data_IF_513055990760
#
_entry.id   IF_513055990760
#
_cell.length_a   1.000
_cell.length_b   1.000
_cell.length_c   1.000
_cell.angle_alpha   90.00
_cell.angle_beta   90.00
_cell.angle_gamma   90.00
#
_symmetry.space_group_name_H-M   'P 1'
#
loop_
_entity.id
_entity.type
_entity.pdbx_description
1 polymer ?
#
# COMPACT_ATOMS: atom_id res chain seq x y z
N UNK A 1 11.16 -0.87 26.85
CA UNK A 1 11.18 -0.21 25.30
C UNK A 1 10.83 1.02 25.56
N UNK A 2 11.90 1.43 24.78
CA UNK A 2 12.39 3.18 25.06
C UNK A 2 13.44 3.79 23.67
N UNK A 3 12.93 5.18 23.14
CA UNK A 3 13.68 5.50 22.12
C UNK A 3 14.54 6.62 22.97
N UNK A 4 15.87 6.98 22.83
CA UNK A 4 16.48 7.68 23.38
C UNK A 4 17.34 8.60 22.07
N UNK A 5 17.37 10.24 22.62
CA UNK A 5 18.37 10.99 21.12
C UNK A 5 19.66 11.03 21.87
N UNK A 6 20.57 10.26 21.25
CA UNK A 6 22.13 10.04 21.67
C UNK A 6 22.70 11.82 20.65
N UNK A 7 22.08 11.98 19.62
CA UNK A 7 22.36 13.86 19.08
C UNK A 7 21.77 13.51 18.03
N UNK A 8 21.90 14.72 16.94
CA UNK A 8 20.50 15.53 16.14
C UNK A 8 20.61 14.41 15.08
N UNK A 9 21.59 13.52 15.19
CA UNK A 9 21.74 12.81 13.41
C UNK A 9 21.22 11.05 14.36
N UNK A 10 21.35 10.71 15.61
CA UNK A 10 21.12 9.40 16.17
C UNK A 10 20.02 9.48 17.04
N UNK A 11 19.57 8.44 16.95
CA UNK A 11 18.16 8.01 17.89
C UNK A 11 18.39 6.18 18.24
N UNK A 12 18.46 6.11 19.59
CA UNK A 12 18.99 4.60 19.77
C UNK A 12 17.50 4.08 20.19
N UNK A 13 17.34 2.68 20.01
CA UNK A 13 16.27 2.03 20.96
C UNK A 13 16.72 0.84 21.44
N UNK A 14 15.96 1.11 22.66
CA UNK A 14 16.01 -0.22 23.14
C UNK A 14 14.96 -1.14 23.46
N UNK A 15 15.22 -2.45 22.86
CA UNK A 15 13.75 -3.37 22.97
C UNK A 15 13.91 -4.29 24.39
N UNK A 16 12.56 -4.89 24.51
CA UNK A 16 12.35 -5.53 25.89
C UNK A 16 13.82 -6.92 25.82
N UNK A 17 14.37 -6.81 26.97
CA UNK A 17 15.22 -8.26 27.05
C UNK A 17 14.45 -9.46 27.18
N UNK A 18 14.69 -10.48 26.23
CA UNK A 18 14.04 -11.79 26.16
C UNK A 18 12.64 -12.08 24.65
N UNK A 19 12.35 -10.52 24.54
CA UNK A 19 11.55 -10.46 23.52
C UNK A 19 12.16 -11.47 22.13
N UNK A 20 10.97 -11.52 21.26
CA UNK A 20 11.48 -12.11 19.56
C UNK A 20 12.26 -10.45 19.03
N UNK A 21 13.15 -10.31 18.92
CA UNK A 21 13.86 -8.95 18.12
C UNK A 21 14.25 -8.86 17.02
N UNK A 22 14.75 -9.98 16.33
CA UNK A 22 14.69 -10.38 15.39
C UNK A 22 14.45 -9.24 13.98
N UNK A 23 12.66 -8.85 14.04
CA UNK A 23 12.42 -8.41 12.67
C UNK A 23 12.39 -6.86 13.35
N UNK A 24 12.23 -6.80 14.65
CA UNK A 24 12.31 -5.26 15.21
C UNK A 24 12.92 -4.13 14.43
N UNK A 25 13.92 -4.28 14.56
CA UNK A 25 15.06 -3.29 13.20
C UNK A 25 14.61 -3.08 11.84
N UNK A 26 13.84 -4.25 11.08
CA UNK A 26 13.05 -3.83 9.94
C UNK A 26 11.79 -3.19 9.91
N UNK A 27 11.46 -3.23 11.26
CA UNK A 27 9.57 -3.09 11.73
C UNK A 27 10.11 -1.55 11.84
N UNK A 28 11.02 -1.14 12.39
CA UNK A 28 11.43 0.68 12.84
C UNK A 28 11.91 1.12 11.89
N UNK A 29 12.51 0.70 10.71
CA UNK A 29 13.09 1.24 9.39
C UNK A 29 12.01 1.68 8.24
N UNK A 30 10.84 1.15 8.73
CA UNK A 30 9.06 1.44 8.08
C UNK A 30 8.74 2.59 8.40
N UNK A 31 9.31 2.96 9.74
CA UNK A 31 8.38 4.20 10.39
C UNK A 31 8.60 5.42 9.38
N UNK A 32 7.61 6.21 8.91
CA UNK A 32 8.48 7.40 8.44
C UNK A 32 8.81 8.40 9.80
N UNK A 33 9.94 9.36 8.96
CA UNK A 33 10.40 9.92 9.85
C UNK A 33 9.08 11.48 9.51
N UNK A 34 8.84 12.52 10.23
CA UNK A 34 8.03 13.09 10.55
C UNK A 34 8.82 14.92 10.95
N UNK A 35 8.59 15.72 10.18
CA UNK A 35 8.99 17.08 10.52
C UNK A 35 8.55 17.64 11.90
N UNK A 36 9.65 17.96 12.74
CA UNK A 36 9.23 18.12 14.10
C UNK A 36 8.88 19.60 14.00
N UNK A 37 8.85 20.60 12.77
CA UNK A 37 8.66 21.77 12.62
C UNK A 37 6.94 21.76 11.95
N UNK A 38 6.76 20.57 11.51
CA UNK A 38 5.26 20.49 11.10
C UNK A 38 4.07 19.82 12.29
N UNK A 39 5.04 19.03 13.16
CA UNK A 39 3.71 18.56 14.30
C UNK A 39 4.37 19.54 15.88
N UNK A 40 4.45 20.90 15.42
CA UNK A 40 5.14 21.39 16.78
C UNK A 40 3.23 21.57 17.08
N UNK A 41 3.54 21.84 18.47
CA UNK A 41 1.85 21.95 18.60
C UNK A 41 0.60 21.25 18.28
N UNK A 42 0.67 20.05 17.24
CA UNK A 42 -0.10 19.15 17.06
C UNK A 42 -0.25 17.88 17.90
N UNK A 43 -1.44 17.12 18.62
CA UNK A 43 -1.48 16.12 19.12
C UNK A 43 -1.46 14.95 18.17
N UNK A 44 -0.80 14.13 17.88
CA UNK A 44 -0.57 13.11 17.70
C UNK A 44 -0.98 11.46 17.29
N UNK A 45 -1.88 11.68 18.98
CA UNK A 45 -3.29 10.86 18.79
C UNK A 45 -4.17 11.41 18.09
N UNK A 46 -4.38 12.61 17.82
CA UNK A 46 -5.69 13.35 17.08
C UNK A 46 -5.65 12.97 15.81
N UNK A 47 -6.57 12.58 14.88
CA UNK A 47 -6.69 12.56 13.37
C UNK A 47 -6.63 14.29 13.18
N UNK A 48 -6.23 14.22 11.85
CA UNK A 48 -6.29 15.66 11.17
C UNK A 48 -6.33 14.72 9.76
N UNK A 49 -7.24 16.06 8.90
CA UNK A 49 -7.47 16.36 7.53
C UNK A 49 -6.76 17.21 6.74
N UNK A 50 -5.62 17.87 7.98
CA UNK A 50 -4.55 18.78 7.69
C UNK A 50 -3.48 17.55 6.93
N UNK A 51 -3.10 17.96 5.72
CA UNK A 51 -2.03 17.26 5.03
C UNK A 51 -0.84 17.54 5.45
N UNK A 52 0.02 16.55 5.88
CA UNK A 52 0.89 16.49 6.84
C UNK A 52 1.97 16.89 5.58
N UNK A 53 3.35 17.49 5.96
CA UNK A 53 4.44 17.32 5.24
C UNK A 53 5.31 16.28 5.31
N UNK A 54 5.36 15.72 3.93
CA UNK A 54 6.17 14.99 3.49
C UNK A 54 7.73 15.35 2.61
N UNK A 55 8.17 13.91 3.11
CA UNK A 55 9.59 14.40 1.79
C UNK A 55 9.63 13.59 0.81
N UNK A 56 8.81 13.07 0.26
CA UNK A 56 8.11 12.14 -1.18
C UNK A 56 8.05 13.01 -2.12
N UNK A 57 8.16 12.63 -3.30
CA UNK A 57 8.85 13.59 -4.57
C UNK A 57 6.68 13.44 -4.79
N UNK A 58 6.21 13.09 -4.19
CA UNK A 58 4.02 13.96 -4.55
C UNK A 58 4.13 14.57 -3.02
N UNK A 59 2.90 15.72 -3.24
CA UNK A 59 2.31 15.79 -2.38
C UNK A 59 0.74 16.19 -2.29
N UNK A 60 -0.01 16.43 -0.95
CA UNK A 60 -1.45 16.53 -1.60
C UNK A 60 -1.93 17.51 -1.98
N UNK A 61 -2.30 17.57 -3.15
CA UNK A 61 -2.95 18.56 -3.56
C UNK A 61 -4.23 19.65 -3.36
N UNK A 62 -5.12 18.33 -3.36
CA UNK A 62 -6.66 18.44 -2.97
C UNK A 62 -6.85 17.12 -2.62
N UNK A 63 -8.03 16.81 -1.88
CA UNK A 63 -9.02 16.13 -1.53
C UNK A 63 -10.21 15.81 -1.20
N UNK A 64 -11.33 14.99 -0.98
CA UNK A 64 -12.82 14.79 -0.71
C UNK A 64 -12.32 13.77 0.07
N UNK A 65 -12.87 13.76 1.09
CA UNK A 65 -12.72 12.53 1.74
C UNK A 65 -13.64 11.18 1.39
N UNK A 66 -13.38 10.03 1.48
CA UNK A 66 -14.24 8.75 0.71
C UNK A 66 -14.73 9.30 -0.72
N UNK A 67 -14.08 10.50 -1.57
CA UNK A 67 -14.22 10.46 -2.91
C UNK A 67 -13.18 10.52 -3.54
N UNK A 68 -12.17 11.32 -3.49
CA UNK A 68 -10.81 11.14 -4.22
C UNK A 68 -9.53 12.27 -3.30
N UNK A 69 -8.81 11.83 -3.65
CA UNK A 69 -7.11 12.70 -3.28
C UNK A 69 -6.61 12.81 -4.93
N UNK A 70 -5.81 14.14 -4.69
CA UNK A 70 -5.23 14.58 -5.89
C UNK A 70 -3.60 15.03 -4.96
N UNK A 71 -2.28 13.59 -5.94
CA UNK A 71 -1.35 14.39 -5.68
C UNK A 71 -0.60 15.65 -6.71
N UNK A 72 0.20 16.21 -6.17
CA UNK A 72 0.80 16.90 -7.40
C UNK A 72 2.29 16.31 -7.01
N UNK A 73 3.04 16.12 -8.12
CA UNK A 73 4.72 16.36 -7.92
C UNK A 73 5.53 17.56 -7.58
N UNK A 74 6.10 16.74 -6.50
CA UNK A 74 7.61 18.55 -6.18
C UNK A 74 8.63 18.62 -6.84
N UNK A 75 8.25 19.62 -7.62
CA UNK A 75 9.01 19.86 -8.65
C UNK A 75 10.94 19.88 -8.47
N UNK A 76 10.91 20.51 -7.02
CA UNK A 76 12.57 20.36 -6.36
C UNK A 76 12.79 18.80 -5.05
N UNK A 77 12.12 17.78 -5.72
CA UNK A 77 12.05 16.74 -5.17
C UNK A 77 14.02 16.16 -4.75
N UNK A 78 14.19 16.52 -3.82
CA UNK A 78 15.74 16.13 -3.40
C UNK A 78 16.56 15.33 -3.74
N UNK A 79 15.55 14.07 -4.10
CA UNK A 79 16.02 12.53 -4.20
C UNK A 79 15.60 12.58 -6.32
N UNK A 80 15.52 13.32 -6.85
CA UNK A 80 15.17 13.59 -7.98
C UNK A 80 16.35 12.92 -8.76
N UNK A 81 17.79 12.78 -8.70
CA UNK A 81 19.48 12.58 -9.10
C UNK A 81 19.84 11.28 -8.53
N UNK A 82 18.89 10.58 -7.57
CA UNK A 82 19.54 9.61 -6.81
C UNK A 82 19.79 8.39 -7.98
N UNK A 83 20.43 7.57 -8.38
CA UNK A 83 20.33 6.41 -9.12
C UNK A 83 19.12 5.58 -8.67
N UNK A 84 18.13 5.46 -7.47
CA UNK A 84 17.49 4.41 -7.42
C UNK A 84 15.99 5.51 -7.48
N UNK A 85 16.16 6.36 -8.24
CA UNK A 85 15.21 7.17 -8.18
C UNK A 85 14.83 7.91 -9.33
N UNK A 86 16.17 8.28 -10.35
CA UNK A 86 16.06 8.49 -11.91
C UNK A 86 15.02 7.78 -12.90
N UNK A 87 14.29 8.41 -13.07
CA UNK A 87 12.97 7.80 -14.36
C UNK A 87 11.97 6.95 -13.35
N UNK A 88 11.79 7.62 -12.37
CA UNK A 88 10.51 7.91 -11.39
C UNK A 88 9.32 8.87 -11.76
N UNK A 89 8.89 8.90 -10.93
CA UNK A 89 7.23 9.96 -10.68
C UNK A 89 7.51 11.15 -11.87
N UNK A 90 7.15 10.32 -13.14
CA UNK A 90 6.76 11.02 -14.47
C UNK A 90 5.72 11.99 -14.50
N UNK A 91 4.83 11.84 -13.61
CA UNK A 91 3.31 12.24 -13.61
C UNK A 91 3.63 13.43 -12.95
N UNK A 92 2.62 14.46 -13.36
CA UNK A 92 2.75 15.69 -12.88
C UNK A 92 1.56 15.90 -11.63
N UNK A 93 0.68 14.99 -12.09
CA UNK A 93 -0.59 14.96 -11.02
C UNK A 93 -1.10 13.38 -10.76
N UNK A 94 -1.22 12.89 -10.17
CA UNK A 94 -1.90 11.57 -9.82
C UNK A 94 -3.31 11.60 -9.27
N UNK A 95 -3.96 11.01 -9.27
CA UNK A 95 -5.45 11.19 -8.89
C UNK A 95 -5.56 9.96 -8.47
N UNK A 96 -6.39 9.64 -7.24
CA UNK A 96 -7.07 8.52 -6.84
C UNK A 96 -8.32 8.53 -6.42
N UNK A 97 -9.38 8.00 -7.34
CA UNK A 97 -10.99 7.81 -6.95
C UNK A 97 -11.06 6.66 -6.24
N UNK A 98 -12.31 7.49 -5.44
CA UNK A 98 -12.86 6.14 -4.49
C UNK A 98 -13.87 5.82 -4.91
N UNK A 99 -13.91 4.41 -5.07
CA UNK A 99 -15.41 3.78 -5.67
C UNK A 99 -16.08 2.93 -4.75
N UNK A 100 -16.84 2.45 -4.20
CA UNK A 100 -17.99 1.43 -3.13
C UNK A 100 -18.12 0.37 -3.78
N UNK A 101 -17.77 0.25 -4.88
CA UNK A 101 -18.22 -0.96 -5.94
C UNK A 101 -17.22 -1.45 -6.89
N UNK A 102 -16.38 -2.40 -6.85
CA UNK A 102 -15.34 -2.98 -7.92
C UNK A 102 -15.85 -3.10 -9.21
N UNK A 103 -17.30 -3.05 -9.18
CA UNK A 103 -17.77 -2.94 -11.18
C UNK A 103 -18.06 -1.77 -11.43
N UNK A 104 -18.69 -0.66 -10.47
CA UNK A 104 -18.54 0.57 -10.82
C UNK A 104 -16.95 1.39 -11.45
N UNK A 105 -16.24 0.46 -10.26
CA UNK A 105 -14.62 1.09 -10.77
C UNK A 105 -14.16 0.19 -12.33
N UNK A 106 -14.63 -1.07 -12.91
CA UNK A 106 -14.49 -1.71 -13.94
C UNK A 106 -15.51 -0.36 -15.05
N UNK A 107 -16.60 0.17 -14.56
CA UNK A 107 -17.32 0.89 -15.83
C UNK A 107 -16.44 1.99 -15.46
N UNK A 108 -16.03 2.64 -14.92
CA UNK A 108 -15.10 4.10 -14.65
C UNK A 108 -14.33 4.22 -15.76
N UNK A 109 -13.50 2.91 -15.39
CA UNK A 109 -11.83 2.90 -16.71
C UNK A 109 -12.46 2.63 -17.82
N UNK A 110 -13.70 2.02 -18.46
CA UNK A 110 -14.65 1.60 -19.65
C UNK A 110 -14.70 2.82 -19.93
N UNK A 111 -15.43 3.80 -19.22
CA UNK A 111 -16.19 5.18 -19.38
C UNK A 111 -14.81 6.63 -19.87
N UNK A 112 -13.20 5.99 -19.40
CA UNK A 112 -12.17 6.96 -19.51
C UNK A 112 -12.75 8.05 -18.11
N UNK A 113 -13.37 7.39 -17.56
CA UNK A 113 -12.99 7.99 -15.91
C UNK A 113 -11.64 7.97 -14.75
N UNK A 114 -11.13 6.82 -15.45
CA UNK A 114 -9.63 6.43 -14.46
C UNK A 114 -9.02 5.56 -15.42
N UNK A 115 -7.54 6.25 -15.89
CA UNK A 115 -6.55 5.61 -16.38
C UNK A 115 -5.90 4.48 -16.45
N UNK A 116 -6.04 4.17 -15.23
CA UNK A 116 -5.35 2.66 -14.76
C UNK A 116 -5.90 1.85 -13.03
N UNK A 117 -6.27 0.78 -13.65
CA UNK A 117 -6.93 -0.24 -12.46
C UNK A 117 -6.27 -1.33 -12.47
N UNK A 118 -5.95 -1.86 -11.07
CA UNK A 118 -5.07 -3.03 -10.66
C UNK A 118 -6.19 -3.92 -10.06
N UNK A 119 -6.25 -5.18 -10.79
CA UNK A 119 -7.36 -6.25 -11.33
C UNK A 119 -7.09 -7.28 -10.03
N UNK A 120 -6.99 -7.44 -9.16
CA UNK A 120 -7.00 -8.77 -7.82
C UNK A 120 -8.06 -9.78 -8.19
N UNK A 121 -8.83 -9.50 -8.32
CA UNK A 121 -10.24 -10.35 -8.54
C UNK A 121 -10.35 -11.25 -9.75
N UNK A 122 -9.68 -12.53 -9.85
CA UNK A 122 -9.37 -13.88 -10.66
C UNK A 122 -10.79 -13.65 -11.72
N UNK A 123 -12.19 -13.58 -10.99
CA UNK A 123 -13.12 -13.65 -11.71
C UNK A 123 -13.50 -12.58 -12.44
N UNK A 124 -13.22 -11.13 -12.49
CA UNK A 124 -13.76 -10.35 -13.41
C UNK A 124 -12.42 -9.92 -14.13
N UNK A 125 -10.94 -10.59 -13.89
CA UNK A 125 -9.55 -10.91 -14.75
C UNK A 125 -10.48 -11.24 -15.79
N UNK A 126 -10.91 -12.64 -15.60
CA UNK A 126 -11.00 -13.55 -17.03
C UNK A 126 -12.55 -13.61 -17.54
N UNK A 127 -13.35 -12.61 -16.92
CA UNK A 127 -14.80 -12.60 -17.83
C UNK A 127 -15.34 -10.79 -17.52
N UNK A 128 -14.84 -9.85 -17.01
CA UNK A 128 -14.92 -8.43 -16.95
C UNK A 128 -14.79 -7.93 -17.63
N UNK A 129 -13.63 -8.02 -18.52
CA UNK A 129 -12.67 -7.19 -19.62
C UNK A 129 -13.25 -7.99 -20.95
N UNK A 130 -14.04 -8.74 -21.01
CA UNK A 130 -14.66 -9.06 -22.59
C UNK A 130 -15.74 -8.14 -23.13
N UNK A 131 -14.66 -6.73 -23.53
CA UNK A 131 -15.64 -5.62 -24.03
C UNK A 131 -14.84 -5.48 -25.70
N UNK A 132 -15.69 -4.36 -26.13
CA UNK A 132 -15.06 -3.97 -27.11
C UNK A 132 -13.95 -2.94 -27.28
N UNK A 133 -13.90 -2.53 -25.59
CA UNK A 133 -12.88 -1.29 -25.89
C UNK A 133 -11.55 -1.96 -25.48
N UNK A 134 -11.75 -3.55 -24.98
CA UNK A 134 -10.77 -4.20 -24.99
C UNK A 134 -10.08 -4.63 -26.02
N UNK A 135 -11.10 -5.12 -27.22
CA UNK A 135 -10.72 -6.10 -28.28
C UNK A 135 -9.93 -4.75 -29.01
N UNK A 136 -10.41 -4.01 -29.48
CA UNK A 136 -9.98 -2.53 -30.13
C UNK A 136 -8.71 -1.94 -29.71
N UNK A 137 -8.41 -2.20 -28.00
CA UNK A 137 -7.42 -1.99 -27.54
C UNK A 137 -6.87 -0.52 -26.95
N UNK A 138 -8.74 0.38 -27.23
CA UNK A 138 -8.79 1.10 -26.06
C UNK A 138 -8.71 0.98 -24.71
N UNK A 139 -8.41 -0.06 -24.06
CA UNK A 139 -7.91 -0.34 -22.60
C UNK A 139 -7.33 -1.79 -23.08
N UNK A 140 -5.94 -1.57 -22.45
CA UNK A 140 -5.21 -2.74 -22.46
C UNK A 140 -5.11 -3.59 -21.13
N UNK A 141 -5.24 -4.72 -21.36
CA UNK A 141 -5.27 -6.02 -20.57
C UNK A 141 -3.74 -6.71 -20.20
N UNK A 142 -3.24 -6.38 -19.04
CA UNK A 142 -2.12 -6.86 -19.04
C UNK A 142 -1.42 -7.58 -17.37
N UNK A 143 -0.92 -8.72 -17.69
CA UNK A 143 -0.01 -9.24 -16.68
C UNK A 143 1.24 -9.21 -16.92
N UNK A 144 1.51 -8.07 -15.60
CA UNK A 144 2.40 -7.24 -15.79
C UNK A 144 3.74 -8.74 -14.65
N UNK A 145 4.58 -9.27 -15.28
CA UNK A 145 5.51 -10.16 -14.49
C UNK A 145 6.34 -9.67 -13.66
N UNK A 146 7.11 -9.87 -12.29
CA UNK A 146 7.56 -8.68 -11.18
C UNK A 146 8.51 -10.09 -10.74
N UNK A 147 9.27 -9.59 -9.67
CA UNK A 147 10.17 -10.61 -9.03
C UNK A 147 9.81 -9.66 -7.28
N UNK A 148 8.92 -9.17 -7.24
CA UNK A 148 8.40 -9.09 -5.75
C UNK A 148 8.30 -9.97 -4.65
N UNK A 149 8.58 -9.95 -3.41
CA UNK A 149 8.58 -11.47 -2.62
C UNK A 149 6.48 -11.38 -2.78
N UNK A 150 6.40 -13.07 -2.97
CA UNK A 150 5.16 -13.56 -3.05
C UNK A 150 4.71 -13.54 -1.30
N UNK A 151 3.36 -12.56 -1.50
CA UNK A 151 2.61 -12.46 -0.35
C UNK A 151 1.68 -13.63 0.04
N UNK A 152 2.03 -14.42 1.19
CA UNK A 152 1.09 -15.43 1.69
C UNK A 152 -0.37 -15.07 1.99
N UNK A 153 -1.21 -15.41 1.25
CA UNK A 153 -2.50 -15.85 1.82
C UNK A 153 -2.93 -16.67 2.16
N UNK A 154 -3.60 -17.06 3.26
CA UNK A 154 -3.67 -18.40 4.31
C UNK A 154 -4.79 -18.48 5.29
N UNK A 155 -5.22 -19.65 5.52
CA UNK A 155 -6.17 -19.83 6.76
C UNK A 155 -5.29 -19.94 7.68
N UNK A 156 -5.25 -18.68 9.22
CA UNK A 156 -4.38 -19.08 9.97
C UNK A 156 -5.03 -20.16 10.49
N UNK A 157 -4.72 -21.44 11.01
CA UNK A 157 -5.32 -22.03 12.51
C UNK A 157 -5.14 -21.68 13.58
N UNK A 158 -6.16 -21.72 14.43
CA UNK A 158 -5.54 -21.22 16.26
C UNK A 158 -5.48 -23.16 16.24
N UNK A 159 -4.43 -23.50 16.45
CA UNK A 159 -3.66 -24.96 17.13
C UNK A 159 -3.91 -25.34 18.10
N UNK A 160 -3.91 -24.19 19.17
CA UNK A 160 -5.07 -24.58 20.92
C UNK A 160 -5.81 -25.06 20.73
N UNK A 161 -6.81 -24.62 20.08
CA UNK A 161 -8.08 -25.47 19.87
C UNK A 161 -8.13 -27.08 19.27
N UNK A 162 -8.51 -27.55 20.19
CA UNK A 162 -8.95 -29.79 19.98
C UNK A 162 -9.08 -29.59 18.80
N UNK A 163 -10.32 -29.09 17.93
CA UNK A 163 -10.85 -29.50 16.79
C UNK A 163 -9.67 -29.11 15.34
N UNK A 164 -8.38 -27.91 16.09
CA UNK A 164 -7.57 -27.87 15.17
C UNK A 164 -6.00 -28.12 15.15
N UNK A 165 -6.21 -29.17 15.88
CA UNK A 165 -4.72 -29.64 16.92
C UNK A 165 -4.65 -31.08 16.03
N UNK A 166 -5.31 -31.57 15.68
CA UNK A 166 -5.06 -32.73 14.34
C UNK A 166 -4.28 -32.15 13.24
N UNK A 167 -3.56 -32.09 12.84
CA UNK A 167 -3.07 -31.64 10.86
C UNK A 167 -4.09 -32.36 9.96
N UNK A 168 -4.39 -33.46 10.27
CA UNK A 168 -5.20 -33.98 9.21
C UNK A 168 -6.54 -33.27 8.70
N UNK A 169 -6.84 -32.80 10.22
CA UNK A 169 -8.16 -32.02 9.77
C UNK A 169 -7.85 -31.07 9.55
N UNK A 170 -6.88 -29.61 9.40
CA UNK A 170 -6.22 -28.97 8.94
C UNK A 170 -6.29 -29.04 7.24
N UNK A 171 -5.32 -30.37 7.12
CA UNK A 171 -4.76 -30.59 5.24
C UNK A 171 -6.18 -31.26 4.79
N UNK A 172 -7.14 -31.66 5.00
CA UNK A 172 -8.92 -31.86 4.71
C UNK A 172 -9.51 -30.99 4.71
N UNK A 173 -9.13 -29.64 5.12
CA UNK A 173 -10.22 -28.05 4.87
C UNK A 173 -9.13 -27.23 3.84
N UNK A 174 -7.89 -27.38 3.83
CA UNK A 174 -7.04 -26.79 2.60
C UNK A 174 -7.48 -27.53 1.50
N UNK A 175 -7.50 -28.90 1.37
CA UNK A 175 -8.22 -29.76 0.33
C UNK A 175 -9.31 -29.59 0.22
N UNK A 176 -10.43 -29.02 0.66
CA UNK A 176 -11.49 -28.37 0.03
C UNK A 176 -11.89 -27.55 -0.21
N UNK A 177 -10.64 -26.24 0.01
CA UNK A 177 -10.70 -25.32 -0.94
C UNK A 177 -10.21 -25.22 -2.69
N UNK A 178 -11.30 -25.18 -3.52
CA UNK A 178 -10.41 -25.08 -4.91
C UNK A 178 -9.96 -23.74 -5.28
N UNK A 179 -8.76 -23.74 -5.46
CA UNK A 179 -8.04 -22.83 -6.04
C UNK A 179 -7.73 -22.87 -7.53
#
# INVERSE_FOLDING_TARGET
ERAEKINDRHVRFYFRKGSNNRELPLILSQIGILSKADWEGKDFAKPSLKPMLGSGPYKIKNFQPGKFVVLERVKDYWAENLPTRKGFFNFDEVRFDFYQDTTVTLQALFSGNIDVREEYIAKIWVTGYNNDKVKNGQVVKEAIEHNNPAILQSFAFNIRRPKFADRRVREAIGLAFNF
#
